data_IF_824368259748
#
_entry.id   IF_824368259748
#
_cell.length_a   1.000
_cell.length_b   1.000
_cell.length_c   1.000
_cell.angle_alpha   90.00
_cell.angle_beta   90.00
_cell.angle_gamma   90.00
#
_symmetry.space_group_name_H-M   'P 1'
#
loop_
_entity.id
_entity.type
_entity.pdbx_description
1 polymer ?
#
# COMPACT_ATOMS: atom_id res chain seq x y z
N UNK A 1 23.67 79.21 -45.20
CA UNK A 1 22.98 78.20 -44.87
C UNK A 1 23.15 77.19 -44.24
N UNK A 2 22.30 77.05 -42.69
CA UNK A 2 22.69 76.44 -41.70
C UNK A 2 22.74 74.77 -41.76
N UNK A 3 24.09 74.00 -41.82
CA UNK A 3 24.14 72.79 -42.01
C UNK A 3 23.81 71.68 -40.28
N UNK A 4 22.67 71.51 -40.25
CA UNK A 4 21.76 70.86 -39.37
C UNK A 4 22.12 69.30 -40.04
N UNK A 5 22.83 68.61 -39.25
CA UNK A 5 22.47 67.18 -40.11
C UNK A 5 23.53 66.09 -39.12
N UNK A 6 22.62 65.32 -37.85
CA UNK A 6 22.71 63.91 -37.69
C UNK A 6 24.00 64.03 -36.64
N UNK A 7 24.18 64.27 -35.72
CA UNK A 7 24.26 63.96 -34.63
C UNK A 7 23.67 63.36 -33.35
N UNK A 8 22.23 63.42 -33.43
CA UNK A 8 20.85 62.70 -32.91
C UNK A 8 20.53 61.29 -33.06
N UNK A 9 21.32 60.94 -34.30
CA UNK A 9 20.87 59.40 -34.60
C UNK A 9 22.01 58.11 -34.46
N UNK A 10 23.03 58.62 -33.75
CA UNK A 10 23.97 57.57 -33.07
C UNK A 10 23.19 57.18 -31.73
N UNK A 11 22.75 57.85 -30.93
CA UNK A 11 22.06 57.76 -29.45
C UNK A 11 20.64 57.00 -29.49
N UNK A 12 20.41 56.89 -30.49
CA UNK A 12 18.52 56.73 -30.83
C UNK A 12 18.86 54.98 -31.39
N UNK A 13 19.68 54.69 -31.66
CA UNK A 13 19.55 53.19 -31.79
C UNK A 13 20.10 51.75 -30.78
N UNK A 14 19.91 52.53 -29.66
CA UNK A 14 20.36 51.17 -28.44
C UNK A 14 18.71 51.34 -27.69
N UNK A 15 18.00 50.74 -28.15
CA UNK A 15 16.74 50.40 -28.18
C UNK A 15 16.99 49.23 -27.80
N UNK A 16 16.60 49.11 -26.35
CA UNK A 16 16.49 47.24 -25.71
C UNK A 16 17.29 46.20 -25.99
N UNK A 17 18.77 46.59 -25.85
CA UNK A 17 19.77 45.22 -25.32
C UNK A 17 19.27 44.41 -24.10
N UNK A 18 17.93 43.77 -24.25
CA UNK A 18 17.89 42.82 -23.04
C UNK A 18 19.14 41.92 -22.37
N UNK A 19 19.90 42.69 -21.16
CA UNK A 19 20.92 41.95 -21.27
C UNK A 19 20.95 40.62 -20.94
N UNK A 20 21.36 39.47 -22.33
CA UNK A 20 20.97 37.90 -21.86
C UNK A 20 22.65 37.96 -21.68
N UNK A 21 22.95 36.72 -20.43
CA UNK A 21 24.86 36.36 -19.78
C UNK A 21 24.23 35.25 -20.50
N UNK A 22 25.12 34.91 -21.45
CA UNK A 22 25.99 33.46 -21.81
C UNK A 22 27.06 33.25 -21.24
N UNK A 23 27.17 31.93 -20.58
CA UNK A 23 28.47 31.26 -19.76
C UNK A 23 28.94 30.39 -21.12
N UNK A 24 30.09 30.40 -21.70
CA UNK A 24 30.32 29.28 -22.88
C UNK A 24 29.12 29.29 -23.70
N UNK A 25 28.25 30.13 -24.50
CA UNK A 25 27.73 30.26 -25.81
C UNK A 25 27.75 31.85 -26.24
N UNK A 26 27.85 32.08 -27.33
CA UNK A 26 27.72 33.19 -27.84
C UNK A 26 26.00 33.41 -28.26
N UNK A 27 25.53 32.61 -28.28
CA UNK A 27 24.00 32.73 -28.47
C UNK A 27 23.30 32.05 -27.56
N UNK A 28 22.87 33.22 -26.01
CA UNK A 28 22.10 32.88 -24.95
C UNK A 28 20.86 32.40 -25.69
N UNK A 29 19.57 31.56 -25.40
CA UNK A 29 18.80 30.90 -25.73
C UNK A 29 17.58 31.46 -24.34
N UNK A 30 18.29 32.21 -23.58
CA UNK A 30 17.02 32.70 -22.32
C UNK A 30 17.85 33.96 -21.61
N UNK A 31 17.57 34.64 -20.84
CA UNK A 31 18.11 35.70 -20.02
C UNK A 31 19.77 35.38 -18.90
N UNK A 32 19.61 33.88 -19.00
CA UNK A 32 20.79 33.49 -18.56
C UNK A 32 21.20 32.16 -18.91
N UNK A 33 22.18 31.83 -19.92
CA UNK A 33 22.51 30.28 -20.15
C UNK A 33 23.43 30.31 -20.13
N UNK A 34 24.15 28.83 -19.58
CA UNK A 34 25.42 28.28 -19.24
C UNK A 34 24.85 26.87 -19.87
N UNK A 35 26.30 27.12 -21.08
CA UNK A 35 26.28 25.60 -21.99
C UNK A 35 27.57 25.17 -21.07
N UNK A 36 27.57 24.17 -20.81
CA UNK A 36 28.74 23.01 -20.40
C UNK A 36 29.80 22.51 -20.92
N UNK A 37 29.32 21.83 -22.38
CA UNK A 37 30.27 21.50 -23.23
C UNK A 37 30.85 22.63 -24.06
N UNK A 38 30.37 23.76 -23.99
CA UNK A 38 30.69 25.23 -25.16
C UNK A 38 29.98 24.49 -26.57
N UNK A 39 29.54 23.52 -26.96
CA UNK A 39 29.07 22.73 -28.28
C UNK A 39 27.70 23.49 -28.91
N UNK A 40 26.96 25.43 -28.49
CA UNK A 40 26.17 25.66 -28.86
C UNK A 40 26.68 25.98 -30.08
N UNK A 41 26.00 26.15 -31.03
CA UNK A 41 25.94 26.67 -32.33
C UNK A 41 25.44 28.78 -32.60
N UNK A 42 26.64 28.84 -32.70
CA UNK A 42 26.43 30.58 -32.94
C UNK A 42 25.93 31.43 -33.34
N UNK A 43 24.72 30.62 -33.82
CA UNK A 43 23.05 30.97 -34.47
C UNK A 43 22.21 29.87 -34.04
N UNK A 44 21.44 30.44 -33.96
CA UNK A 44 19.42 29.30 -33.79
C UNK A 44 19.81 28.56 -32.69
N UNK A 45 18.72 27.46 -32.70
CA UNK A 45 18.72 26.78 -31.74
C UNK A 45 19.39 25.81 -31.75
N UNK A 46 20.41 25.44 -30.82
CA UNK A 46 21.09 23.91 -30.38
C UNK A 46 20.12 22.87 -30.26
N UNK A 47 20.70 21.78 -30.93
CA UNK A 47 20.22 20.38 -31.15
C UNK A 47 20.09 19.88 -30.26
N UNK A 48 18.87 18.45 -30.05
CA UNK A 48 18.83 17.96 -28.59
C UNK A 48 20.32 17.43 -27.63
N UNK A 49 21.12 17.51 -28.71
CA UNK A 49 22.68 16.60 -28.05
C UNK A 49 23.60 17.67 -27.02
N UNK A 50 23.16 18.97 -27.52
CA UNK A 50 23.96 20.31 -27.58
C UNK A 50 23.25 20.78 -25.77
N UNK A 51 22.03 20.91 -26.48
CA UNK A 51 21.15 21.23 -24.50
C UNK A 51 21.16 20.16 -23.96
N UNK A 52 21.48 19.00 -23.75
CA UNK A 52 21.59 17.77 -22.81
C UNK A 52 22.73 18.49 -21.69
N UNK A 53 23.57 19.25 -21.46
CA UNK A 53 24.42 19.50 -21.01
C UNK A 53 24.27 20.73 -20.93
N UNK A 54 23.29 21.79 -20.82
CA UNK A 54 22.70 23.41 -21.01
C UNK A 54 21.95 23.51 -19.69
N UNK A 55 22.22 24.61 -19.02
CA UNK A 55 21.40 25.01 -18.36
C UNK A 55 20.76 26.15 -18.58
N UNK A 56 19.45 26.96 -18.27
CA UNK A 56 18.52 28.21 -18.53
C UNK A 56 17.90 28.86 -18.12
N UNK A 57 18.04 30.41 -17.50
CA UNK A 57 16.55 30.71 -17.02
C UNK A 57 16.08 31.75 -18.15
N UNK A 58 15.09 31.34 -18.09
CA UNK A 58 14.13 32.31 -18.90
C UNK A 58 13.61 33.82 -18.80
N UNK A 59 13.11 34.76 -19.74
CA UNK A 59 12.55 36.33 -19.01
C UNK A 59 11.96 36.05 -18.22
N UNK A 60 10.91 34.63 -17.97
CA UNK A 60 10.02 34.54 -17.22
C UNK A 60 9.85 34.25 -16.07
N UNK A 61 11.54 33.43 -15.98
CA UNK A 61 12.07 33.02 -14.76
C UNK A 61 11.54 31.87 -14.50
N UNK A 62 11.69 30.97 -15.18
CA UNK A 62 11.42 29.33 -15.89
C UNK A 62 13.16 28.56 -15.77
N UNK A 63 13.42 27.95 -15.01
CA UNK A 63 14.55 27.11 -15.22
C UNK A 63 14.25 26.06 -16.21
N UNK A 64 15.58 25.90 -17.02
CA UNK A 64 15.79 24.91 -17.75
C UNK A 64 16.98 24.24 -17.81
N UNK A 65 16.91 22.48 -17.89
CA UNK A 65 17.96 21.83 -17.41
C UNK A 65 18.45 20.52 -17.95
N UNK A 66 19.16 20.64 -19.27
CA UNK A 66 18.94 19.61 -20.77
C UNK A 66 17.62 20.12 -21.61
N UNK A 67 17.34 21.14 -21.74
CA UNK A 67 16.51 22.02 -22.21
C UNK A 67 16.48 24.00 -22.28
N UNK A 68 16.53 24.17 -23.53
CA UNK A 68 16.15 25.59 -24.10
C UNK A 68 14.94 26.19 -24.12
N UNK A 69 13.98 25.24 -23.79
CA UNK A 69 12.67 25.52 -24.10
C UNK A 69 11.68 25.02 -23.40
N UNK A 70 12.06 25.13 -21.67
CA UNK A 70 11.25 24.43 -20.71
C UNK A 70 9.44 24.95 -20.42
N UNK A 71 9.16 23.86 -20.33
CA UNK A 71 7.60 24.53 -20.15
C UNK A 71 6.90 25.71 -19.62
N UNK A 72 6.07 26.20 -20.54
CA UNK A 72 5.32 27.71 -19.79
C UNK A 72 4.61 27.07 -18.51
N UNK A 73 4.42 26.05 -18.13
CA UNK A 73 3.57 25.59 -17.37
C UNK A 73 4.65 25.35 -16.10
N UNK A 74 5.68 25.15 -15.98
CA UNK A 74 6.88 24.79 -14.95
C UNK A 74 7.71 25.77 -14.40
N UNK A 75 7.59 26.28 -13.43
CA UNK A 75 9.40 26.87 -12.95
C UNK A 75 10.48 25.98 -12.73
N UNK A 76 10.74 25.14 -13.16
CA UNK A 76 11.55 24.04 -13.03
C UNK A 76 11.54 22.75 -14.15
N UNK A 77 11.90 22.80 -15.28
CA UNK A 77 12.08 21.80 -16.55
C UNK A 77 13.35 20.89 -16.89
N UNK A 78 13.17 19.36 -16.56
CA UNK A 78 14.68 18.91 -16.31
C UNK A 78 14.08 18.03 -17.28
N UNK A 79 14.99 18.15 -18.57
CA UNK A 79 15.28 17.08 -19.57
C UNK A 79 16.73 15.97 -20.01
N UNK A 80 16.45 14.60 -19.78
CA UNK A 80 17.59 14.07 -19.92
C UNK A 80 16.42 12.57 -20.77
N UNK A 81 17.24 11.69 -21.64
CA UNK A 81 17.29 11.03 -22.06
C UNK A 81 17.19 9.16 -21.60
N UNK A 82 18.45 9.24 -20.17
CA UNK A 82 18.98 8.28 -19.34
C UNK A 82 19.26 8.67 -18.05
N UNK A 83 18.97 9.78 -17.55
CA UNK A 83 19.08 10.67 -15.92
C UNK A 83 17.91 10.83 -14.94
N UNK A 84 18.10 10.89 -13.85
CA UNK A 84 16.80 10.85 -13.40
C UNK A 84 17.40 12.19 -12.23
N UNK A 85 16.37 12.43 -11.13
CA UNK A 85 16.39 13.89 -9.88
C UNK A 85 16.84 12.83 -8.98
N UNK A 86 18.19 12.86 -8.25
CA UNK A 86 18.35 12.90 -7.15
C UNK A 86 17.69 14.20 -5.74
N UNK A 87 16.63 13.89 -5.55
CA UNK A 87 16.04 15.31 -4.35
C UNK A 87 16.55 15.15 -2.73
N UNK A 88 16.41 15.72 -1.89
CA UNK A 88 17.37 16.05 -0.92
C UNK A 88 16.78 14.72 0.00
N UNK A 89 18.04 13.79 0.39
CA UNK A 89 18.17 13.01 1.15
C UNK A 89 18.52 13.12 2.71
N UNK A 90 17.16 12.40 3.43
CA UNK A 90 16.67 13.18 4.91
C UNK A 90 17.09 11.81 5.80
N UNK A 91 17.40 12.09 7.03
CA UNK A 91 17.34 10.97 7.77
C UNK A 91 16.31 11.60 8.89
N UNK A 92 14.61 11.04 8.84
CA UNK A 92 13.80 11.69 9.46
C UNK A 92 13.65 10.59 10.49
N UNK A 93 13.29 11.15 11.51
CA UNK A 93 13.35 10.65 13.11
C UNK A 93 12.28 9.80 13.39
N UNK A 94 10.74 10.11 12.70
CA UNK A 94 9.49 9.42 12.95
C UNK A 94 8.53 9.99 11.67
N UNK A 95 7.44 9.11 11.75
CA UNK A 95 6.03 9.91 10.95
C UNK A 95 6.13 11.04 10.99
N UNK A 96 5.82 11.94 11.51
CA UNK A 96 5.70 13.26 12.09
C UNK A 96 6.54 14.31 12.60
N UNK A 97 8.06 13.88 12.02
CA UNK A 97 8.84 14.40 12.57
C UNK A 97 8.89 15.82 11.70
N UNK A 98 8.92 17.03 12.45
CA UNK A 98 8.90 18.26 11.98
C UNK A 98 10.00 19.40 12.47
N UNK A 99 10.96 18.10 13.10
CA UNK A 99 12.52 19.25 13.61
C UNK A 99 13.77 19.02 12.31
N UNK A 100 13.51 17.71 11.93
CA UNK A 100 14.67 17.75 11.00
C UNK A 100 14.27 18.60 9.76
N UNK A 101 13.40 18.75 9.45
CA UNK A 101 12.74 20.01 8.18
C UNK A 101 11.72 20.33 9.23
N UNK A 102 11.76 22.15 9.61
CA UNK A 102 11.16 23.09 10.11
C UNK A 102 10.01 23.22 9.53
N UNK A 103 8.80 23.02 9.67
CA UNK A 103 7.75 23.68 9.11
C UNK A 103 7.80 23.19 7.56
N UNK A 104 7.86 21.60 7.43
CA UNK A 104 7.72 21.00 6.00
C UNK A 104 6.65 21.49 5.56
N UNK A 105 6.62 22.30 4.39
CA UNK A 105 5.42 22.55 3.39
C UNK A 105 4.98 21.09 2.53
N UNK A 106 3.55 21.51 2.66
CA UNK A 106 2.55 20.25 2.24
C UNK A 106 3.06 20.13 0.54
N UNK A 107 3.41 18.96 0.47
CA UNK A 107 3.64 18.51 -0.75
C UNK A 107 5.38 18.32 -0.92
N UNK A 108 5.73 18.74 0.11
CA UNK A 108 7.60 18.82 0.07
C UNK A 108 7.88 16.97 0.09
N UNK A 109 8.64 17.00 -0.99
CA UNK A 109 8.91 15.66 -1.12
C UNK A 109 10.57 15.13 -0.99
N UNK A 110 10.66 14.16 -0.23
CA UNK A 110 12.54 13.70 0.06
C UNK A 110 12.79 12.52 0.11
N UNK A 111 13.91 11.89 -0.06
CA UNK A 111 14.12 10.72 -0.16
C UNK A 111 14.24 10.24 1.72
N UNK A 112 13.94 9.39 2.10
CA UNK A 112 14.31 9.65 3.96
C UNK A 112 15.49 8.04 3.60
N UNK A 113 16.36 8.06 4.15
CA UNK A 113 17.36 7.34 4.19
C UNK A 113 17.39 6.26 4.98
N UNK A 114 16.36 6.18 6.45
CA UNK A 114 16.09 5.38 7.26
C UNK A 114 17.38 4.88 8.20
N UNK A 115 18.19 6.16 8.37
CA UNK A 115 19.98 6.29 8.89
C UNK A 115 19.32 6.68 10.51
N UNK A 116 18.12 7.27 10.79
CA UNK A 116 17.51 7.82 11.93
C UNK A 116 16.23 6.84 12.57
N UNK A 117 15.23 7.46 13.06
CA UNK A 117 14.39 6.86 13.91
C UNK A 117 12.93 6.40 13.19
N UNK A 118 12.62 7.02 11.96
CA UNK A 118 11.76 6.15 10.86
C UNK A 118 12.38 5.52 10.02
N UNK A 119 12.50 3.91 9.84
CA UNK A 119 13.17 3.31 9.50
C UNK A 119 12.67 2.66 7.96
N UNK A 120 11.75 3.72 7.53
CA UNK A 120 11.49 3.39 6.10
C UNK A 120 12.54 4.39 5.11
N UNK A 121 12.67 3.39 4.32
CA UNK A 121 13.64 3.35 3.14
C UNK A 121 12.85 4.13 1.66
N UNK A 122 13.31 5.07 1.90
CA UNK A 122 12.02 5.80 -0.16
C UNK A 122 11.64 7.09 0.36
N UNK A 123 11.45 7.41 -0.54
CA UNK A 123 10.82 9.19 -1.07
C UNK A 123 9.06 8.89 -0.29
N UNK A 124 9.45 9.80 0.28
CA UNK A 124 7.92 10.35 1.09
C UNK A 124 7.42 11.80 1.06
N UNK A 125 6.54 12.08 1.35
CA UNK A 125 5.94 13.31 1.06
C UNK A 125 5.51 14.11 2.61
N UNK A 126 5.47 15.23 2.70
CA UNK A 126 4.50 15.67 3.74
C UNK A 126 3.21 15.87 3.62
N UNK A 127 1.95 15.76 4.30
CA UNK A 127 0.67 15.32 4.03
C UNK A 127 0.19 17.10 4.53
N UNK A 128 0.78 17.56 4.86
CA UNK A 128 0.62 18.26 6.26
C UNK A 128 0.51 18.35 7.90
N UNK A 129 0.52 16.71 8.16
CA UNK A 129 0.49 16.41 9.13
C UNK A 129 1.13 14.85 9.78
N UNK A 130 1.71 14.49 8.56
CA UNK A 130 2.88 12.86 8.78
C UNK A 130 3.77 12.98 7.23
N UNK A 131 4.29 12.26 7.06
CA UNK A 131 5.26 11.76 6.03
C UNK A 131 4.43 10.42 5.54
N UNK A 132 4.41 10.87 4.36
CA UNK A 132 3.60 9.64 3.96
C UNK A 132 5.11 8.89 2.63
N UNK A 133 4.23 7.61 2.60
CA UNK A 133 5.60 6.91 1.59
C UNK A 133 4.89 7.78 0.17
N UNK A 134 5.87 7.97 -0.63
CA UNK A 134 5.63 7.87 -2.15
C UNK A 134 5.29 6.84 -2.62
N UNK A 135 4.09 6.24 -3.54
CA UNK A 135 4.02 4.94 -3.60
C UNK A 135 5.57 4.17 -4.04
N UNK A 136 5.48 2.97 -3.44
CA UNK A 136 6.98 2.22 -3.62
C UNK A 136 6.30 0.21 -3.42
N UNK A 137 5.43 0.69 -4.31
CA UNK A 137 4.70 -0.79 -5.19
C UNK A 137 5.49 -1.20 -5.93
N UNK A 138 5.90 -2.49 -6.03
CA UNK A 138 6.63 -3.16 -7.61
C UNK A 138 5.75 -2.09 -9.22
N UNK A 139 6.86 -2.32 -9.65
CA UNK A 139 5.87 -2.57 -11.57
C UNK A 139 6.09 -3.76 -12.43
N UNK A 140 6.64 -4.58 -11.60
CA UNK A 140 6.83 -5.56 -11.99
C UNK A 140 4.85 -6.27 -12.31
N UNK A 141 4.77 -6.44 -12.90
CA UNK A 141 3.47 -7.62 -13.19
C UNK A 141 2.46 -8.15 -11.78
N UNK A 142 1.54 -7.88 -11.67
CA UNK A 142 1.23 -8.53 -10.51
C UNK A 142 1.07 -10.41 -11.07
N UNK A 143 1.32 -10.85 -9.78
CA UNK A 143 1.62 -12.81 -9.57
C UNK A 143 1.69 -13.03 -8.30
N UNK A 144 0.41 -14.10 -8.32
CA UNK A 144 0.18 -14.89 -7.18
C UNK A 144 0.45 -16.37 -7.63
N UNK A 145 0.61 -17.56 -7.09
CA UNK A 145 0.36 -18.69 -7.18
C UNK A 145 -0.78 -19.79 -7.45
N UNK A 146 -1.56 -19.38 -6.62
CA UNK A 146 -2.96 -19.88 -6.10
C UNK A 146 -3.86 -18.83 -5.90
N UNK A 147 -5.38 -18.92 -6.02
CA UNK A 147 -6.46 -18.46 -6.22
C UNK A 147 -7.33 -19.74 -5.28
N UNK A 148 -7.70 -19.24 -3.80
CA UNK A 148 -7.58 -20.22 -2.56
C UNK A 148 -10.05 -20.37 -2.85
N UNK A 149 -10.21 -20.73 -4.14
CA UNK A 149 -11.58 -19.98 -4.35
C UNK A 149 -12.67 -20.54 -3.44
N UNK A 150 -12.18 -22.00 -2.81
CA UNK A 150 -13.27 -22.67 -1.76
C UNK A 150 -13.21 -22.05 -0.25
N UNK A 151 -12.28 -20.95 0.01
CA UNK A 151 -12.10 -20.09 1.14
C UNK A 151 -12.87 -18.69 0.59
N UNK A 152 -13.60 -18.65 -0.58
CA UNK A 152 -13.82 -17.90 -0.39
C UNK A 152 -15.09 -17.21 0.67
N UNK A 153 -15.46 -15.78 0.67
CA UNK A 153 -16.38 -14.82 1.56
C UNK A 153 -17.06 -14.00 1.60
N UNK A 154 -18.18 -13.61 1.70
CA UNK A 154 -19.29 -12.62 1.12
C UNK A 154 -19.78 -12.23 2.18
N UNK A 155 -19.33 -10.88 2.59
CA UNK A 155 -19.89 -9.81 3.59
C UNK A 155 -20.77 -8.43 3.00
N UNK A 156 -22.18 -8.51 3.33
CA UNK A 156 -22.99 -9.19 3.93
C UNK A 156 -23.38 -11.23 3.63
N UNK A 157 -23.10 -11.80 4.81
CA UNK A 157 -23.02 -13.36 3.81
C UNK A 157 -24.38 -13.58 3.63
N UNK A 158 -25.95 -12.85 4.36
CA UNK A 158 -27.04 -13.37 3.10
C UNK A 158 -27.38 -12.59 2.25
N UNK A 159 -28.18 -13.19 1.22
CA UNK A 159 -29.20 -11.60 0.83
C UNK A 159 -30.58 -12.11 0.69
N UNK A 160 -31.39 -11.77 -0.09
CA UNK A 160 -33.02 -11.74 0.07
C UNK A 160 -33.27 -11.49 -1.60
N UNK A 161 -33.85 -12.38 -2.57
CA UNK A 161 -34.38 -12.75 -3.64
C UNK A 161 -35.38 -11.50 -3.49
N UNK A 162 -35.13 -10.67 -4.66
CA UNK A 162 -36.03 -9.06 -4.79
C UNK A 162 -35.33 -7.98 -4.20
N UNK A 163 -34.47 -8.23 -3.27
CA UNK A 163 -34.36 -7.18 -2.35
C UNK A 163 -32.73 -6.44 -3.17
N UNK A 164 -32.58 -5.43 -3.10
CA UNK A 164 -31.12 -4.42 -3.68
C UNK A 164 -30.29 -5.17 -2.72
N UNK A 165 -28.90 -5.71 -2.90
CA UNK A 165 -27.69 -5.94 -2.51
C UNK A 165 -26.79 -4.92 -2.58
N UNK A 166 -25.75 -5.18 -1.77
CA UNK A 166 -24.55 -4.17 -1.65
C UNK A 166 -23.58 -4.91 -0.49
N UNK A 167 -22.29 -5.46 -1.41
CA UNK A 167 -21.40 -6.14 -0.41
C UNK A 167 -19.92 -6.61 -1.29
N UNK A 168 -19.14 -7.03 -0.32
CA UNK A 168 -17.86 -7.29 -0.47
C UNK A 168 -17.73 -8.76 -0.28
N UNK A 169 -16.72 -9.43 -2.02
CA UNK A 169 -16.75 -10.60 -1.84
C UNK A 169 -15.18 -10.76 -1.44
N UNK A 170 -14.36 -11.51 -0.71
CA UNK A 170 -13.00 -11.57 -0.27
C UNK A 170 -12.52 -12.96 -0.69
N UNK A 171 -11.92 -13.17 -1.60
CA UNK A 171 -11.47 -14.10 -1.97
C UNK A 171 -9.61 -14.89 -1.44
N UNK A 172 -9.05 -15.77 -0.91
CA UNK A 172 -7.75 -15.65 -0.30
C UNK A 172 -6.97 -15.83 -1.38
N UNK A 173 -6.02 -15.70 -1.47
CA UNK A 173 -4.74 -16.04 -2.74
C UNK A 173 -3.44 -16.17 -1.68
N UNK A 174 -2.39 -17.13 -2.36
CA UNK A 174 -1.05 -17.39 -1.72
C UNK A 174 0.29 -16.90 -3.17
N UNK A 175 1.12 -16.33 -2.05
CA UNK A 175 2.36 -15.63 -2.90
C UNK A 175 2.15 -14.44 -4.14
N UNK A 176 1.04 -13.93 -3.24
CA UNK A 176 1.24 -12.74 -3.93
C UNK A 176 3.11 -11.29 -4.32
N UNK A 177 3.57 -11.08 -5.10
CA UNK A 177 4.36 -10.06 -5.40
C UNK A 177 4.42 -8.53 -4.81
N UNK A 178 3.53 -8.17 -4.55
CA UNK A 178 3.65 -6.55 -3.71
C UNK A 178 2.78 -6.04 -5.12
N UNK A 179 2.67 -6.83 -6.83
CA UNK A 179 2.18 -5.67 -7.77
C UNK A 179 0.65 -5.46 -7.59
N UNK A 180 0.61 -4.03 -8.03
CA UNK A 180 -0.50 -3.38 -9.00
C UNK A 180 -1.42 -4.04 -9.92
N UNK A 181 -2.38 -4.34 -9.54
CA UNK A 181 -3.17 -5.08 -10.42
C UNK A 181 -4.50 -3.58 -10.65
N UNK A 182 -5.44 -3.71 -12.14
CA UNK A 182 -6.19 -2.88 -12.37
C UNK A 182 -7.51 -3.66 -11.82
N UNK A 183 -8.96 -3.08 -11.52
CA UNK A 183 -9.98 -3.59 -11.60
C UNK A 183 -10.44 -4.75 -13.07
N UNK A 184 -11.15 -6.08 -12.63
CA UNK A 184 -11.28 -6.76 -13.18
C UNK A 184 -12.56 -6.48 -14.39
N UNK A 185 -12.97 -8.09 -15.13
CA UNK A 185 -14.86 -7.77 -15.83
C UNK A 185 -15.20 -7.59 -14.50
N UNK A 186 -16.54 -7.79 -15.04
CA UNK A 186 -17.95 -7.79 -14.64
C UNK A 186 -18.45 -8.64 -14.59
N UNK A 187 -18.86 -9.63 -14.08
CA UNK A 187 -19.43 -11.43 -14.06
C UNK A 187 -21.16 -11.20 -13.50
N UNK A 188 -22.04 -11.82 -14.12
CA UNK A 188 -23.61 -12.02 -13.22
C UNK A 188 -23.31 -13.58 -13.08
N UNK A 189 -23.99 -13.50 -11.73
CA UNK A 189 -24.52 -14.81 -11.04
C UNK A 189 -25.91 -14.15 -10.38
N UNK A 190 -27.00 -15.25 -10.38
CA UNK A 190 -28.56 -14.91 -9.80
C UNK A 190 -28.68 -13.56 -9.16
N UNK A 191 -28.56 -12.40 -10.44
CA UNK A 191 -28.54 -10.99 -10.22
C UNK A 191 -28.20 -10.20 -9.73
N UNK A 192 -26.60 -10.50 -9.18
CA UNK A 192 -25.61 -10.35 -8.48
C UNK A 192 -24.35 -10.25 -9.52
N UNK A 193 -24.09 -8.93 -9.18
CA UNK A 193 -22.67 -8.55 -10.32
C UNK A 193 -21.64 -8.87 -9.36
N UNK A 194 -20.62 -9.12 -9.97
CA UNK A 194 -19.66 -9.24 -9.36
C UNK A 194 -18.11 -8.65 -9.84
N UNK A 195 -17.71 -7.88 -9.67
CA UNK A 195 -16.58 -6.89 -10.01
C UNK A 195 -15.27 -6.87 -9.23
N UNK A 196 -14.06 -7.59 -9.61
CA UNK A 196 -12.70 -7.43 -8.83
C UNK A 196 -12.31 -5.24 -8.48
N UNK A 197 -12.06 -4.95 -7.30
CA UNK A 197 -11.47 -4.05 -7.25
C UNK A 197 -10.23 -3.30 -7.43
N UNK A 198 -9.45 -2.52 -8.09
CA UNK A 198 -8.08 -2.29 -8.07
C UNK A 198 -7.52 -2.49 -7.29
N UNK A 199 -6.31 -2.80 -7.20
CA UNK A 199 -5.63 -2.66 -5.95
C UNK A 199 -4.32 -3.13 -5.56
N UNK A 200 -3.68 -3.31 -4.84
CA UNK A 200 -1.78 -4.29 -4.46
C UNK A 200 -1.77 -5.59 -4.14
N UNK A 201 -1.21 -6.41 -4.48
CA UNK A 201 -0.93 -7.87 -4.12
C UNK A 201 -0.42 -7.42 -2.67
N UNK A 202 -0.71 -7.98 -1.35
CA UNK A 202 0.35 -8.29 -0.79
C UNK A 202 1.71 -9.17 -0.76
N UNK A 203 2.83 -8.74 -0.66
CA UNK A 203 3.75 -9.55 -0.51
C UNK A 203 3.33 -10.88 0.42
N UNK A 204 3.34 -12.06 -0.40
CA UNK A 204 2.69 -13.64 0.39
C UNK A 204 1.47 -13.56 0.50
N UNK A 205 1.05 -14.14 1.36
CA UNK A 205 -1.09 -14.50 1.58
C UNK A 205 -1.31 -13.03 1.52
N UNK A 206 -2.52 -13.33 1.11
CA UNK A 206 -3.89 -12.09 0.83
C UNK A 206 -5.17 -12.27 -0.01
N UNK A 207 -5.75 -10.99 -0.18
CA UNK A 207 -7.06 -11.27 -0.57
C UNK A 207 -7.62 -10.53 -1.51
N UNK A 208 -7.98 -11.08 -2.47
CA UNK A 208 -8.90 -10.41 -3.67
C UNK A 208 -10.04 -9.95 -3.38
N UNK A 209 -10.02 -8.67 -3.81
CA UNK A 209 -11.93 -7.61 -3.16
C UNK A 209 -12.24 -7.83 -4.79
N UNK A 210 -13.67 -8.51 -4.50
CA UNK A 210 -14.74 -8.38 -5.29
C UNK A 210 -15.86 -7.11 -4.83
N UNK A 211 -16.27 -6.28 -5.27
CA UNK A 211 -18.02 -5.56 -4.93
C UNK A 211 -18.99 -6.27 -5.65
N UNK A 212 -19.83 -6.89 -4.97
CA UNK A 212 -20.73 -7.18 -5.02
C UNK A 212 -22.18 -6.66 -5.31
N UNK A 213 -22.73 -6.13 -5.62
CA UNK A 213 -23.67 -5.76 -6.24
C UNK A 213 -25.21 -6.23 -6.88
N UNK A 214 -26.45 -5.59 -7.30
CA UNK A 214 -27.59 -5.73 -7.65
C UNK A 214 -28.83 -6.59 -6.90
N UNK A 215 -29.79 -7.08 -7.44
CA UNK A 215 -30.66 -7.41 -7.10
C UNK A 215 -31.00 -9.12 -7.18
N UNK A 216 -30.77 -10.24 -6.51
CA UNK A 216 -30.69 -11.31 -6.31
C UNK A 216 -31.95 -12.20 -6.88
N UNK A 217 -31.96 -12.92 -7.69
CA UNK A 217 -32.85 -13.56 -7.85
C UNK A 217 -33.37 -15.14 -6.86
N UNK A 218 -32.30 -15.48 -6.19
CA UNK A 218 -32.41 -16.42 -5.11
C UNK A 218 -32.31 -15.86 -3.93
N UNK A 219 -32.76 -16.37 -2.91
CA UNK A 219 -32.29 -15.74 -1.77
C UNK A 219 -31.22 -16.99 -0.54
N UNK A 220 -30.64 -16.68 0.08
CA UNK A 220 -29.88 -17.45 0.84
C UNK A 220 -30.56 -18.61 1.80
N UNK A 221 -30.04 -19.72 1.86
CA UNK A 221 -28.97 -20.28 1.56
C UNK A 221 -28.70 -20.54 0.73
N UNK A 222 -29.61 -20.21 -0.90
CA UNK A 222 -29.07 -20.44 -2.34
C UNK A 222 -27.86 -19.71 -2.43
N UNK A 223 -26.85 -20.50 -2.88
CA UNK A 223 -25.31 -20.10 -3.41
C UNK A 223 -25.34 -19.60 -4.66
N UNK A 224 -24.89 -18.61 -4.67
CA UNK A 224 -24.17 -17.76 -6.05
C UNK A 224 -22.97 -17.80 -6.19
N UNK A 225 -21.84 -19.09 -6.67
CA UNK A 225 -21.19 -19.15 -6.86
C UNK A 225 -20.21 -18.73 -8.57
N UNK A 226 -19.31 -18.14 -8.42
CA UNK A 226 -18.73 -17.21 -10.07
C UNK A 226 -17.28 -18.64 -9.89
N UNK A 227 -17.15 -18.65 -11.23
CA UNK A 227 -15.83 -19.37 -11.44
C UNK A 227 -14.85 -17.58 -12.35
N UNK A 228 -13.27 -18.37 -11.40
CA UNK A 228 -12.59 -17.35 -11.34
C UNK A 228 -11.62 -17.72 -12.72
N UNK A 229 -11.40 -16.87 -13.54
CA UNK A 229 -10.65 -17.52 -14.42
C UNK A 229 -9.82 -16.11 -15.21
N UNK A 230 -9.04 -16.79 -15.73
CA UNK A 230 -7.84 -15.43 -16.63
C UNK A 230 -8.66 -14.05 -17.04
N UNK A 231 -9.79 -14.46 -17.43
CA UNK A 231 -10.23 -13.07 -17.87
C UNK A 231 -11.79 -12.12 -16.84
N UNK A 232 -11.86 -13.02 -15.88
CA UNK A 232 -12.07 -12.12 -14.62
C UNK A 232 -10.74 -11.70 -13.59
N UNK A 233 -10.20 -11.84 -13.23
CA UNK A 233 -8.44 -11.63 -12.85
C UNK A 233 -7.23 -12.25 -14.03
N UNK A 234 -7.29 -10.99 -14.88
CA UNK A 234 -6.66 -10.58 -15.97
C UNK A 234 -5.17 -11.47 -15.52
N UNK A 235 -4.77 -11.11 -14.36
CA UNK A 235 -3.31 -11.64 -14.28
C UNK A 235 -3.22 -12.73 -13.49
N UNK A 236 -4.28 -13.71 -13.63
CA UNK A 236 -3.94 -14.94 -13.01
C UNK A 236 -4.19 -15.72 -14.18
N UNK A 237 -2.99 -16.67 -14.04
CA UNK A 237 -2.48 -17.67 -14.60
C UNK A 237 -2.70 -19.24 -13.96
N UNK A 238 -3.05 -19.68 -12.90
CA UNK A 238 -3.24 -20.57 -12.80
C UNK A 238 -4.79 -21.01 -13.60
N UNK A 239 -5.26 -22.64 -12.79
CA UNK A 239 -6.16 -22.96 -13.66
C UNK A 239 -7.20 -22.42 -12.86
N UNK A 240 -8.19 -22.50 -13.79
CA UNK A 240 -10.05 -21.64 -12.94
C UNK A 240 -10.56 -22.63 -11.60
N UNK A 241 -11.02 -22.03 -10.95
CA UNK A 241 -12.21 -22.59 -10.05
C UNK A 241 -12.77 -21.72 -9.88
N UNK A 242 -13.73 -22.45 -9.17
CA UNK A 242 -15.06 -21.83 -8.54
C UNK A 242 -15.31 -22.10 -7.28
N UNK A 243 -15.99 -20.43 -6.50
CA UNK A 243 -15.96 -20.10 -5.51
C UNK A 243 -16.97 -21.10 -4.65
N UNK A 244 -16.67 -21.36 -3.77
CA UNK A 244 -18.43 -21.71 -2.37
C UNK A 244 -18.89 -20.83 -1.87
N UNK A 245 -20.07 -21.26 -1.11
CA UNK A 245 -20.56 -20.63 0.03
C UNK A 245 -20.94 -19.38 -0.28
N UNK A 246 -20.82 -18.85 -0.89
CA UNK A 246 -21.31 -17.48 -1.77
C UNK A 246 -22.82 -17.09 -1.33
N UNK A 247 -23.41 -16.77 -0.22
CA UNK A 247 -24.43 -16.03 0.05
C UNK A 247 -25.45 -17.45 0.44
N UNK A 248 -24.58 -18.85 0.50
CA UNK A 248 -25.03 -19.86 1.96
C UNK A 248 -25.44 -18.78 3.45
N UNK A 249 -25.40 -17.99 3.61
CA UNK A 249 -25.66 -17.55 4.79
C UNK A 249 -24.44 -17.64 5.63
N UNK A 250 -24.26 -17.32 6.86
CA UNK A 250 -23.68 -17.71 8.57
C UNK A 250 -23.55 -19.13 8.07
N UNK A 251 -22.93 -19.77 7.46
CA UNK A 251 -22.48 -21.17 8.01
C UNK A 251 -21.62 -21.46 9.28
N UNK A 252 -22.39 -20.87 10.33
CA UNK A 252 -22.15 -20.77 11.85
C UNK A 252 -22.70 -21.17 12.39
N UNK A 253 -23.58 -22.16 12.62
CA UNK A 253 -24.27 -22.78 14.14
C UNK A 253 -23.61 -21.92 15.52
N UNK A 254 -24.20 -21.50 16.32
CA UNK A 254 -23.61 -21.08 17.85
C UNK A 254 -22.53 -21.99 17.96
N UNK A 255 -21.49 -21.97 17.93
CA UNK A 255 -20.27 -22.70 18.29
C UNK A 255 -19.40 -23.46 17.11
N UNK A 256 -19.83 -23.04 16.16
CA UNK A 256 -18.71 -23.47 14.67
C UNK A 256 -17.42 -22.62 15.09
N UNK A 257 -16.53 -23.47 14.70
CA UNK A 257 -14.99 -22.61 14.51
C UNK A 257 -14.72 -22.48 13.33
N UNK A 258 -13.96 -21.47 12.50
CA UNK A 258 -13.47 -21.33 11.45
C UNK A 258 -11.97 -21.58 11.59
N UNK A 259 -11.17 -22.02 11.10
CA UNK A 259 -9.64 -22.26 11.26
C UNK A 259 -9.07 -22.40 9.77
N UNK A 260 -8.05 -21.25 9.85
CA UNK A 260 -7.06 -21.31 8.40
C UNK A 260 -5.67 -21.53 9.65
N UNK A 261 -5.49 -22.41 8.91
CA UNK A 261 -4.22 -22.74 9.10
C UNK A 261 -3.11 -22.48 8.16
N UNK A 262 -1.69 -21.74 8.26
CA UNK A 262 -0.67 -21.46 7.46
C UNK A 262 0.14 -21.82 7.94
N UNK A 263 1.31 -22.26 6.87
CA UNK A 263 2.92 -22.99 7.54
C UNK A 263 3.46 -21.82 7.50
N UNK A 264 4.42 -21.10 8.41
CA UNK A 264 5.34 -20.56 8.31
C UNK A 264 6.58 -20.79 8.68
N UNK A 265 8.03 -20.77 8.02
CA UNK A 265 9.10 -20.61 8.16
C UNK A 265 10.06 -19.44 7.74
N UNK A 266 11.10 -19.92 7.51
CA UNK A 266 12.01 -18.97 6.64
C UNK A 266 12.11 -18.58 5.80
N UNK A 267 11.30 -18.42 4.98
CA UNK A 267 10.95 -18.34 3.79
C UNK A 267 9.55 -17.37 3.44
N UNK A 268 8.86 -17.67 4.18
CA UNK A 268 7.72 -17.06 4.67
C UNK A 268 7.84 -15.17 4.49
N UNK A 269 7.03 -14.42 3.47
CA UNK A 269 7.79 -13.26 3.61
C UNK A 269 7.36 -12.85 4.53
N UNK A 270 8.05 -11.61 4.88
CA UNK A 270 7.70 -10.43 6.45
C UNK A 270 6.65 -10.02 5.49
N UNK A 271 5.83 -9.38 6.08
CA UNK A 271 4.62 -8.76 6.12
C UNK A 271 3.13 -9.39 5.74
N UNK A 272 3.66 -10.82 5.18
CA UNK A 272 2.33 -11.52 4.85
C UNK A 272 1.02 -11.35 5.80
N UNK A 273 0.20 -11.22 5.16
CA UNK A 273 -1.32 -10.96 5.35
C UNK A 273 -2.70 -12.10 5.28
N UNK A 274 -3.30 -12.58 6.19
CA UNK A 274 -4.34 -13.30 6.13
C UNK A 274 -5.70 -12.75 6.53
N UNK A 275 -6.87 -12.22 6.03
CA UNK A 275 -7.75 -12.02 6.31
C UNK A 275 -9.03 -12.72 6.67
N UNK A 276 -10.14 -12.34 7.37
CA UNK A 276 -11.49 -13.27 7.98
C UNK A 276 -12.35 -12.25 7.92
N UNK A 277 -13.63 -12.98 7.83
CA UNK A 277 -15.02 -12.44 8.09
C UNK A 277 -15.14 -11.25 6.72
N UNK A 278 -14.71 -11.69 5.66
CA UNK A 278 -15.22 -10.54 4.58
C UNK A 278 -14.02 -9.77 4.67
N UNK A 279 -12.98 -9.73 5.41
CA UNK A 279 -11.93 -8.62 5.26
C UNK A 279 -11.91 -7.58 6.57
N UNK A 280 -12.70 -7.67 7.45
CA UNK A 280 -12.96 -7.60 8.45
C UNK A 280 -11.84 -8.05 9.67
N UNK A 281 -11.17 -8.86 9.92
CA UNK A 281 -10.13 -9.07 10.78
C UNK A 281 -8.79 -9.50 9.94
N UNK A 282 -7.73 -9.24 10.10
CA UNK A 282 -6.66 -9.16 9.53
C UNK A 282 -5.76 -9.83 10.46
N UNK A 283 -4.68 -11.03 10.14
CA UNK A 283 -3.68 -11.48 10.48
C UNK A 283 -2.37 -10.99 9.61
N UNK A 284 -1.47 -10.19 9.94
CA UNK A 284 -0.17 -9.98 9.60
C UNK A 284 0.65 -10.68 10.02
N UNK A 285 1.51 -11.29 9.60
CA UNK A 285 2.83 -11.80 10.30
C UNK A 285 3.94 -12.44 9.14
N UNK A 286 4.95 -12.70 9.79
CA UNK A 286 6.45 -12.69 9.26
C UNK A 286 6.72 -14.40 9.56
N UNK A 287 7.36 -14.68 9.01
CA UNK A 287 8.25 -15.75 8.56
C UNK A 287 9.29 -16.17 9.66
N UNK A 288 9.00 -17.40 10.17
CA UNK A 288 9.66 -17.71 11.68
C UNK A 288 10.87 -18.46 10.97
N UNK A 289 12.31 -18.56 12.30
CA UNK A 289 12.96 -19.09 12.30
C UNK A 289 13.05 -20.83 12.09
N UNK A 290 12.12 -21.35 12.56
CA UNK A 290 11.80 -22.90 12.06
C UNK A 290 10.73 -23.18 11.45
N UNK A 291 10.04 -24.21 10.82
CA UNK A 291 8.86 -24.06 10.19
C UNK A 291 7.85 -24.30 11.60
N UNK A 292 6.81 -23.80 11.25
CA UNK A 292 5.44 -23.70 12.26
C UNK A 292 4.41 -23.75 11.75
N UNK A 293 3.73 -23.97 12.49
CA UNK A 293 1.83 -24.00 11.95
C UNK A 293 1.40 -22.57 12.62
N UNK A 294 1.14 -21.59 12.37
CA UNK A 294 0.07 -20.74 12.76
C UNK A 294 -1.70 -20.67 12.13
N UNK A 295 -2.46 -21.23 13.04
CA UNK A 295 -3.59 -21.40 13.37
C UNK A 295 -4.50 -20.06 13.59
N UNK A 296 -5.21 -19.84 12.74
CA UNK A 296 -6.11 -18.69 13.16
C UNK A 296 -7.21 -19.10 13.39
N UNK A 297 -8.20 -19.23 14.93
CA UNK A 297 -9.42 -20.08 14.79
C UNK A 297 -10.17 -18.65 15.37
N UNK A 298 -11.22 -18.59 14.61
CA UNK A 298 -12.22 -17.73 14.77
C UNK A 298 -13.49 -18.53 15.36
N UNK A 299 -14.11 -18.85 16.77
CA UNK A 299 -15.11 -19.11 17.21
C UNK A 299 -16.41 -18.23 17.72
N UNK A 300 -17.27 -18.36 17.23
CA UNK A 300 -18.48 -17.87 17.14
C UNK A 300 -19.24 -18.33 18.21
N UNK A 301 -19.27 -17.86 19.14
CA UNK A 301 -20.00 -18.41 20.64
C UNK A 301 -21.37 -17.56 20.79
N UNK A 302 -22.27 -17.49 21.13
CA UNK A 302 -23.84 -16.71 21.62
C UNK A 302 -23.64 -15.68 21.45
N UNK A 303 -22.51 -14.80 22.15
CA UNK A 303 -22.35 -13.33 22.64
C UNK A 303 -20.66 -12.90 22.18
N UNK A 304 -20.24 -13.82 22.02
CA UNK A 304 -18.39 -13.78 21.83
C UNK A 304 -17.99 -13.88 20.50
N UNK A 305 -16.97 -13.51 19.85
CA UNK A 305 -16.01 -14.14 19.19
C UNK A 305 -14.52 -14.13 19.38
N UNK A 306 -13.75 -15.52 19.80
CA UNK A 306 -13.31 -15.85 19.94
C UNK A 306 -12.11 -16.07 19.00
N UNK A 307 -10.78 -15.18 19.13
CA UNK A 307 -9.61 -15.85 17.83
C UNK A 307 -8.55 -16.34 18.65
N UNK A 308 -8.22 -17.87 18.54
CA UNK A 308 -6.89 -18.68 18.97
C UNK A 308 -6.01 -18.50 17.69
N UNK A 309 -4.60 -18.00 18.46
CA UNK A 309 -3.80 -18.16 17.85
C UNK A 309 -2.95 -19.49 18.05
N UNK A 310 -2.23 -20.66 17.53
CA UNK A 310 -1.65 -21.47 17.86
C UNK A 310 -0.72 -22.01 17.25
N UNK A 311 0.67 -21.69 17.79
CA UNK A 311 1.94 -22.25 17.57
C UNK A 311 2.30 -23.25 17.85
N UNK A 312 2.85 -23.85 17.09
CA UNK A 312 3.36 -25.76 17.20
C UNK A 312 4.54 -25.66 15.96
N UNK A 313 5.65 -26.62 16.29
CA UNK A 313 6.72 -26.95 14.92
C UNK A 313 6.13 -28.34 14.34
N UNK A 314 6.42 -28.18 13.13
CA UNK A 314 5.68 -29.37 11.94
C UNK A 314 6.41 -30.42 12.60
N UNK A 315 5.46 -31.48 13.35
CA UNK A 315 5.93 -33.01 13.90
C UNK A 315 5.69 -32.83 15.15
N UNK A 316 5.34 -32.01 15.96
CA UNK A 316 4.54 -32.54 17.66
C UNK A 316 3.22 -32.95 17.34
N UNK A 317 2.59 -33.78 17.96
CA UNK A 317 1.53 -33.91 18.26
C UNK A 317 0.99 -33.03 19.46
N UNK A 318 -0.43 -33.78 19.26
CA UNK A 318 -1.62 -31.98 19.55
C UNK A 318 -1.78 -32.13 21.06
N UNK A 319 -0.76 -31.12 21.58
CA UNK A 319 -0.72 -30.39 23.26
C UNK A 319 -1.86 -30.26 23.60
N UNK A 320 -2.06 -30.18 24.96
CA UNK A 320 -3.30 -29.97 25.65
C UNK A 320 -3.38 -28.24 25.29
N UNK A 321 -4.88 -27.86 24.74
CA UNK A 321 -4.99 -26.63 24.22
C UNK A 321 -5.96 -26.05 25.36
N UNK A 322 -5.22 -25.22 26.37
CA UNK A 322 -5.32 -24.45 27.43
C UNK A 322 -5.89 -23.29 26.99
N UNK A 323 -6.95 -22.65 27.59
CA UNK A 323 -7.25 -21.55 26.98
C UNK A 323 -6.33 -19.89 27.67
N UNK A 324 -5.28 -19.60 27.42
CA UNK A 324 -4.10 -18.83 27.84
C UNK A 324 -5.18 -17.16 27.47
N UNK A 325 -5.90 -16.87 28.32
CA UNK A 325 -5.98 -15.20 28.07
C UNK A 325 -5.12 -14.20 28.49
N UNK A 326 -5.12 -13.27 27.74
CA UNK A 326 -4.39 -12.22 27.91
C UNK A 326 -5.35 -10.89 29.02
N UNK A 327 -4.49 -10.66 30.25
CA UNK A 327 -4.89 -10.02 30.89
C UNK A 327 -4.23 -8.60 30.87
N UNK A 328 -5.63 -7.80 30.35
CA UNK A 328 -5.18 -6.36 30.17
C UNK A 328 -3.56 -5.59 29.63
N UNK A 329 -4.19 -5.61 28.18
CA UNK A 329 -2.87 -4.31 27.48
C UNK A 329 -4.45 -2.88 27.41
N UNK A 330 -3.48 -1.85 27.86
CA UNK A 330 -4.01 -1.26 26.86
C UNK A 330 -3.66 -0.84 25.13
N UNK A 331 -4.91 -1.28 24.73
CA UNK A 331 -4.38 -1.17 23.19
C UNK A 331 -4.47 0.09 23.08
N UNK A 332 -4.26 0.87 22.22
CA UNK A 332 -3.97 2.49 21.48
C UNK A 332 -3.94 2.06 20.24
N UNK A 333 -5.35 2.79 19.58
CA UNK A 333 -5.91 2.82 18.26
C UNK A 333 -4.58 3.19 17.07
N UNK A 334 -5.06 2.42 16.25
CA UNK A 334 -3.45 2.43 15.07
C UNK A 334 -2.00 2.24 15.31
N UNK A 335 -1.87 1.30 16.74
CA UNK A 335 -0.72 1.65 17.47
C UNK A 335 -0.35 -0.30 17.62
N UNK A 336 0.72 -0.70 17.50
CA UNK A 336 0.96 -2.08 17.44
C UNK A 336 1.45 -2.23 18.63
N UNK A 337 0.62 -3.39 19.32
CA UNK A 337 1.11 -3.55 21.36
C UNK A 337 1.55 -4.75 21.17
N UNK A 338 2.59 -5.16 22.18
CA UNK A 338 2.92 -6.56 22.09
C UNK A 338 2.06 -7.02 22.81
N UNK A 339 1.32 -8.42 22.89
CA UNK A 339 0.11 -9.07 23.00
C UNK A 339 0.58 -10.31 24.12
N UNK A 340 1.83 -11.04 23.20
CA UNK A 340 2.76 -12.11 23.94
C UNK A 340 3.94 -12.19 23.73
N UNK A 341 4.85 -12.97 24.27
CA UNK A 341 5.99 -13.22 23.79
C UNK A 341 5.88 -14.79 24.26
N UNK A 342 6.32 -15.49 23.29
CA UNK A 342 6.38 -17.36 22.91
C UNK A 342 7.72 -17.68 23.48
N UNK A 343 8.78 -16.74 23.78
CA UNK A 343 9.99 -17.28 24.36
C UNK A 343 11.26 -17.40 23.52
N UNK A 344 11.84 -18.63 23.86
CA UNK A 344 13.14 -18.43 22.89
C UNK A 344 12.77 -19.15 21.86
N UNK A 345 13.54 -19.87 20.67
CA UNK A 345 13.13 -20.31 19.42
C UNK A 345 12.84 -21.81 19.40
N UNK A 346 12.70 -22.53 20.54
CA UNK A 346 12.63 -24.10 20.47
C UNK A 346 11.06 -23.99 21.53
N UNK A 347 10.04 -23.73 21.50
CA UNK A 347 8.77 -23.76 22.05
C UNK A 347 8.36 -24.84 21.34
N UNK A 348 8.68 -26.21 21.61
CA UNK A 348 7.68 -27.49 21.06
C UNK A 348 6.70 -27.93 21.53
N UNK A 349 6.47 -26.92 22.49
CA UNK A 349 4.88 -27.32 23.08
C UNK A 349 4.09 -26.13 22.93
N UNK A 350 2.67 -26.60 22.33
CA UNK A 350 1.94 -26.22 21.55
C UNK A 350 0.84 -24.68 22.20
N UNK A 351 1.48 -23.57 22.31
CA UNK A 351 0.67 -22.08 22.66
C UNK A 351 -0.10 -22.37 21.92
N UNK A 352 -1.53 -22.40 22.62
CA UNK A 352 -2.90 -22.13 22.12
C UNK A 352 -3.19 -20.47 23.09
N UNK A 353 -3.03 -19.41 22.06
CA UNK A 353 -3.36 -17.74 22.65
C UNK A 353 -4.51 -17.83 22.35
N UNK A 354 -5.66 -17.65 23.28
CA UNK A 354 -6.79 -17.22 22.87
C UNK A 354 -7.08 -15.77 23.24
N UNK A 355 -7.03 -14.92 21.83
CA UNK A 355 -7.37 -13.85 21.94
C UNK A 355 -9.13 -13.38 22.44
N UNK A 356 -9.38 -12.86 22.97
CA UNK A 356 -10.84 -12.40 23.50
C UNK A 356 -11.20 -11.18 23.01
N UNK A 357 -12.22 -10.98 22.25
CA UNK A 357 -12.84 -9.67 22.49
C UNK A 357 -14.30 -9.90 22.39
N UNK A 358 -14.74 -8.91 23.46
CA UNK A 358 -15.72 -9.09 23.76
C UNK A 358 -17.18 -7.80 23.85
N UNK A 359 -18.10 -8.16 23.38
CA UNK A 359 -19.97 -7.72 23.49
C UNK A 359 -20.03 -6.24 22.97
N UNK A 360 -20.93 -6.84 21.90
CA UNK A 360 -21.53 -5.47 20.93
C UNK A 360 -22.87 -4.60 21.78
N UNK A 361 -23.16 -4.83 22.79
CA UNK A 361 -24.46 -4.49 23.16
C UNK A 361 -24.01 -4.03 24.68
N UNK A 362 -23.09 -4.55 25.19
CA UNK A 362 -22.71 -4.33 26.90
C UNK A 362 -21.47 -3.44 27.61
N UNK A 363 -20.38 -4.12 26.69
CA UNK A 363 -18.88 -4.06 27.50
C UNK A 363 -18.57 -4.82 28.59
N UNK A 364 -17.45 -5.22 28.56
CA UNK A 364 -16.03 -4.87 28.91
C UNK A 364 -15.09 -5.93 28.27
N UNK A 365 -14.35 -5.57 27.63
CA UNK A 365 -12.97 -5.37 27.53
C UNK A 365 -12.61 -3.88 27.26
N UNK A 366 -12.20 -2.99 27.99
CA UNK A 366 -12.60 -1.75 28.31
C UNK A 366 -10.76 -0.93 28.03
N UNK A 367 -10.50 0.08 26.82
CA UNK A 367 -10.77 1.08 25.95
C UNK A 367 -10.61 0.99 24.58
N UNK A 368 -11.24 1.70 23.91
CA UNK A 368 -13.26 2.41 23.94
C UNK A 368 -12.72 2.87 22.26
N UNK A 369 -14.11 2.85 21.71
CA UNK A 369 -14.97 3.66 20.65
C UNK A 369 -14.50 4.47 20.02
N UNK A 370 -14.92 5.10 18.80
CA UNK A 370 -15.30 5.98 17.98
C UNK A 370 -16.35 5.00 16.92
N UNK A 371 -17.46 5.89 16.75
CA UNK A 371 -18.47 5.16 16.27
C UNK A 371 -18.25 4.32 14.83
N UNK A 372 -18.47 3.48 14.58
CA UNK A 372 -18.57 2.33 13.64
C UNK A 372 -17.47 1.83 12.99
N UNK A 373 -17.11 0.55 12.24
CA UNK A 373 -16.29 -0.48 11.63
C UNK A 373 -14.82 -0.47 12.14
N UNK A 374 -14.15 -1.19 13.36
CA UNK A 374 -13.18 -1.27 13.80
C UNK A 374 -12.62 -2.89 13.17
N UNK A 375 -11.35 -2.52 12.13
CA UNK A 375 -10.64 -3.67 12.01
C UNK A 375 -9.57 -4.12 12.58
N UNK A 376 -9.44 -4.95 13.25
CA UNK A 376 -8.33 -5.69 13.92
C UNK A 376 -7.30 -6.53 13.36
N UNK A 377 -5.80 -6.22 13.40
CA UNK A 377 -4.52 -6.34 12.91
C UNK A 377 -4.05 -7.60 13.92
N UNK A 378 -3.20 -8.63 13.88
CA UNK A 378 -2.53 -9.22 14.22
C UNK A 378 -0.91 -8.81 13.78
N UNK A 379 0.08 -9.25 14.45
CA UNK A 379 1.28 -9.64 13.43
C UNK A 379 1.69 -10.72 14.22
N UNK A 380 2.66 -11.80 13.84
CA UNK A 380 3.83 -12.43 14.32
C UNK A 380 5.02 -12.00 14.06
N UNK A 381 5.93 -12.23 14.63
CA UNK A 381 7.01 -11.51 14.19
C UNK A 381 8.39 -11.74 15.56
N UNK A 382 9.63 -11.50 15.17
CA UNK A 382 10.45 -11.25 15.86
C UNK A 382 10.72 -10.42 16.59
N UNK A 383 11.26 -9.91 17.77
CA UNK A 383 11.78 -8.85 18.49
C UNK A 383 12.53 -9.82 19.49
N UNK A 384 13.67 -8.67 19.38
CA UNK A 384 14.90 -9.12 20.44
C UNK A 384 15.71 -10.68 20.60
N UNK A 385 15.43 -11.45 19.35
CA UNK A 385 15.58 -12.72 19.78
C UNK A 385 14.37 -13.94 19.86
N UNK A 386 13.28 -12.91 19.63
CA UNK A 386 12.12 -14.30 20.31
C UNK A 386 10.82 -13.41 19.55
N UNK A 387 9.70 -14.76 19.43
CA UNK A 387 9.02 -14.53 18.39
C UNK A 387 7.69 -13.96 19.46
N UNK A 388 7.12 -12.80 19.02
CA UNK A 388 6.35 -12.29 19.51
C UNK A 388 4.81 -11.91 18.54
N UNK A 389 3.70 -11.78 19.49
CA UNK A 389 2.23 -11.48 18.88
C UNK A 389 2.53 -10.12 19.27
N UNK A 390 1.74 -9.58 18.19
CA UNK A 390 1.82 -7.81 17.77
C UNK A 390 -0.22 -7.78 17.46
N UNK A 391 -0.70 -6.85 17.92
CA UNK A 391 -2.05 -6.52 17.78
C UNK A 391 -2.28 -5.68 17.55
N UNK A 392 -2.78 -4.51 16.48
CA UNK A 392 -3.31 -3.26 16.34
C UNK A 392 -4.59 -3.10 15.78
N UNK A 393 -5.80 -2.20 16.69
CA UNK A 393 -6.85 -1.86 16.07
C UNK A 393 -6.27 -0.46 15.09
N UNK A 394 -7.36 -0.97 13.69
CA UNK A 394 -7.91 0.30 12.71
C UNK A 394 -9.22 0.66 13.00
N UNK A 395 -9.06 1.74 12.58
CA UNK A 395 -10.49 1.91 12.13
C UNK A 395 -10.86 2.38 10.69
N UNK A 396 -12.17 2.18 10.06
CA UNK A 396 -12.56 2.19 8.95
C UNK A 396 -12.94 3.40 8.59
#
# INVERSE_FOLDING_TARGET
>A
MKKILSIATIFSVYSSLLGQVGINTTNPQGTFHVDGAKDNPSSGLPIPTQQSNDFIVTSEGVVGIGTVQPSASSVLDITAPDKGVLLPRVALTSATDTTTIASPANGLLVYNTGAAGLSYIGYVFWNGSEWRSFQNSTLVSPLLSQINCGSASLNPPTYTSGVPYTGTLAIPYSDGNGGNYAGGTTTTMNGLLFKLNPGTLAIGNGYLYFSVTGTPTVSSPSESNIEINSTLIPFYTGLPCTTSNIGAGTVTPSGSTTSAGYNIDGTTPTASVTCFDGGNFCVRYNGTTASQKLEVKQKYGANQVMISYSYWGVGSGSGNSGTYSIKNTNLLQDTWSVMYDFGGTNNTEGAVITTVLVDKTTGNLRSFTTEADIVVSSEIGISGGKNKLFLRLTKN
#
